data_IF_476959970532
#
_entry.id   IF_476959970532
#
_cell.length_a   1.000
_cell.length_b   1.000
_cell.length_c   1.000
_cell.angle_alpha   90.00
_cell.angle_beta   90.00
_cell.angle_gamma   90.00
#
_symmetry.space_group_name_H-M   'P 1'
#
loop_
_entity.id
_entity.type
_entity.pdbx_description
1 polymer ?
#
# COMPACT_ATOMS: atom_id res chain seq x y z
N UNK A 1 -24.84 12.89 -24.87
CA UNK A 1 -24.23 12.05 -23.75
C UNK A 1 -23.56 13.40 -23.08
N UNK A 2 -24.24 14.39 -21.96
CA UNK A 2 -23.93 15.45 -21.38
C UNK A 2 -22.26 15.11 -20.53
N UNK A 3 -21.44 15.96 -20.77
CA UNK A 3 -20.56 16.40 -20.21
C UNK A 3 -21.17 16.89 -18.71
N UNK A 4 -21.13 16.28 -17.85
CA UNK A 4 -21.30 17.03 -16.32
C UNK A 4 -20.08 18.12 -16.16
N UNK A 5 -20.26 18.59 -16.48
CA UNK A 5 -19.14 20.26 -15.35
C UNK A 5 -18.94 19.98 -13.89
N UNK A 6 -17.84 19.70 -13.52
CA UNK A 6 -17.70 18.97 -12.57
C UNK A 6 -16.71 20.92 -12.19
N UNK A 7 -17.53 21.79 -12.60
CA UNK A 7 -17.04 23.06 -12.30
C UNK A 7 -16.81 23.66 -11.59
N UNK A 8 -17.86 22.97 -10.37
CA UNK A 8 -18.72 23.44 -9.31
C UNK A 8 -18.46 23.59 -7.51
N UNK A 9 -17.29 22.47 -7.75
CA UNK A 9 -16.61 22.23 -6.25
C UNK A 9 -14.94 23.38 -6.00
N UNK A 10 -15.18 24.28 -6.58
CA UNK A 10 -13.65 25.29 -5.99
C UNK A 10 -14.56 26.42 -5.81
N UNK A 11 -15.39 26.99 -5.12
CA UNK A 11 -15.24 27.93 -4.67
C UNK A 11 -16.24 27.91 -3.26
N UNK A 12 -15.64 28.33 -2.12
CA UNK A 12 -16.37 28.24 -0.61
C UNK A 12 -16.61 26.92 -0.54
N UNK A 13 -15.31 26.02 0.50
CA UNK A 13 -15.14 24.71 1.03
C UNK A 13 -16.25 24.99 1.84
N UNK A 14 -17.33 24.36 2.42
CA UNK A 14 -18.26 24.06 3.46
C UNK A 14 -17.73 24.69 4.62
N UNK A 15 -18.26 25.08 5.71
CA UNK A 15 -17.35 25.68 7.09
C UNK A 15 -17.09 24.25 8.03
N UNK A 16 -18.01 22.80 7.78
CA UNK A 16 -17.87 21.44 8.00
C UNK A 16 -16.60 21.26 7.82
N UNK A 17 -15.94 21.35 6.20
CA UNK A 17 -14.81 20.52 5.91
C UNK A 17 -13.94 21.42 5.84
N UNK A 18 -13.35 22.99 5.76
CA UNK A 18 -13.00 23.55 6.58
C UNK A 18 -12.44 22.73 7.95
N UNK A 19 -12.61 22.84 9.08
CA UNK A 19 -12.63 21.84 10.00
C UNK A 19 -11.61 20.67 10.04
N UNK A 20 -12.26 19.83 9.04
CA UNK A 20 -11.88 18.63 8.79
C UNK A 20 -10.61 18.83 8.01
N UNK A 21 -10.51 19.57 7.25
CA UNK A 21 -9.24 19.84 6.48
C UNK A 21 -8.00 20.42 6.78
N UNK A 22 -8.29 21.52 8.09
CA UNK A 22 -7.38 21.96 9.40
C UNK A 22 -6.65 20.69 10.07
N UNK A 23 -7.41 19.57 10.48
CA UNK A 23 -7.36 18.77 11.25
C UNK A 23 -6.60 17.56 10.72
N UNK A 24 -6.72 17.52 9.05
CA UNK A 24 -5.77 16.67 8.30
C UNK A 24 -4.27 17.22 8.31
N UNK A 25 -4.33 18.67 8.37
CA UNK A 25 -3.30 19.51 7.87
C UNK A 25 -2.66 19.29 9.22
N UNK A 26 -3.21 19.73 10.11
CA UNK A 26 -2.50 19.66 11.48
C UNK A 26 -2.26 18.17 12.30
N UNK A 27 -2.58 17.41 11.49
CA UNK A 27 -2.52 15.87 12.25
C UNK A 27 -1.15 15.11 11.34
N UNK A 28 -1.53 15.08 9.62
CA UNK A 28 -1.09 14.31 8.91
C UNK A 28 0.58 14.69 8.27
N UNK A 29 0.17 16.21 7.60
CA UNK A 29 0.51 17.12 6.28
C UNK A 29 1.34 17.77 7.02
N UNK A 30 1.19 19.04 8.23
CA UNK A 30 1.87 20.22 8.59
C UNK A 30 2.21 20.80 7.43
N UNK A 31 1.60 21.66 6.81
CA UNK A 31 1.54 22.63 5.91
C UNK A 31 2.46 23.93 6.83
N UNK A 32 1.78 24.00 8.13
CA UNK A 32 2.46 25.18 8.38
C UNK A 32 3.11 24.97 10.21
N UNK A 33 3.16 24.12 10.44
CA UNK A 33 3.39 23.38 11.91
C UNK A 33 4.06 21.99 11.23
N UNK A 34 4.66 21.74 12.63
CA UNK A 34 5.29 20.35 12.47
C UNK A 34 3.79 19.26 12.67
N UNK A 35 3.69 18.65 11.66
CA UNK A 35 2.23 17.11 11.96
C UNK A 35 2.38 16.49 13.41
N UNK A 36 1.50 16.30 13.92
CA UNK A 36 1.23 15.44 15.07
C UNK A 36 2.04 13.92 14.49
N UNK A 37 1.38 13.36 13.56
CA UNK A 37 2.44 11.96 12.90
C UNK A 37 3.08 12.55 11.97
N UNK A 38 4.37 12.16 12.19
CA UNK A 38 5.54 12.72 10.56
C UNK A 38 4.97 11.58 9.75
N UNK A 39 5.64 12.36 8.78
CA UNK A 39 4.74 11.96 6.99
C UNK A 39 5.27 10.40 6.55
N UNK A 40 6.54 10.08 7.29
CA UNK A 40 7.58 9.44 7.07
C UNK A 40 6.97 7.99 7.81
N UNK A 41 5.78 8.26 8.72
CA UNK A 41 5.65 6.76 9.29
C UNK A 41 4.38 6.51 9.27
N UNK A 42 3.16 7.55 8.18
CA UNK A 42 2.19 7.00 7.90
C UNK A 42 1.93 6.58 5.48
N UNK A 43 3.02 7.93 5.00
CA UNK A 43 3.69 7.90 3.72
C UNK A 43 3.97 6.51 3.35
N UNK A 44 3.19 5.82 2.54
CA UNK A 44 4.00 4.42 1.85
C UNK A 44 4.35 4.77 0.31
N UNK A 45 4.84 5.78 -0.10
CA UNK A 45 5.01 6.52 -1.56
C UNK A 45 6.32 6.13 -2.16
N UNK A 46 7.02 5.68 -1.18
CA UNK A 46 8.67 5.06 -1.57
C UNK A 46 8.37 3.59 -1.85
N UNK A 47 7.44 3.09 -0.80
CA UNK A 47 7.08 1.40 -0.86
C UNK A 47 6.42 1.14 -1.90
N UNK A 48 5.60 2.24 -2.41
CA UNK A 48 4.89 1.85 -4.03
C UNK A 48 6.11 2.18 -4.91
N UNK A 49 7.03 3.09 -5.30
CA UNK A 49 7.99 2.98 -5.79
C UNK A 49 8.88 1.64 -5.65
N UNK A 50 9.18 1.04 -5.23
CA UNK A 50 10.22 -0.10 -5.03
C UNK A 50 9.56 -1.21 -4.89
N UNK A 51 8.30 -1.11 -4.88
CA UNK A 51 7.47 -2.25 -5.39
C UNK A 51 7.64 -3.20 -4.23
N UNK A 52 7.68 -2.79 -3.14
CA UNK A 52 7.71 -3.19 -1.87
C UNK A 52 6.08 -3.32 -1.27
N UNK A 53 6.00 -4.35 -0.03
CA UNK A 53 4.97 -4.75 0.58
C UNK A 53 4.43 -3.59 1.58
N UNK A 54 3.02 -3.14 0.95
CA UNK A 54 2.74 -1.28 1.77
C UNK A 54 1.47 -2.12 3.14
N UNK A 55 1.84 -3.47 3.31
CA UNK A 55 1.11 -3.81 4.58
C UNK A 55 1.38 -4.70 5.51
N UNK A 56 2.02 -5.32 6.10
CA UNK A 56 2.27 -6.85 6.70
C UNK A 56 1.58 -7.74 6.74
N UNK A 57 0.60 -7.84 5.59
CA UNK A 57 -0.03 -8.98 4.72
C UNK A 57 0.94 -10.14 4.50
N UNK A 58 2.07 -10.11 4.16
CA UNK A 58 2.96 -11.16 4.02
C UNK A 58 3.17 -12.14 5.10
N UNK A 59 3.08 -11.02 6.30
CA UNK A 59 3.75 -11.42 7.72
C UNK A 59 2.59 -12.33 8.22
N UNK A 60 0.93 -11.49 8.23
CA UNK A 60 0.25 -11.73 8.60
C UNK A 60 -0.61 -13.12 8.30
N UNK A 61 0.54 -13.49 6.77
CA UNK A 61 -0.11 -14.89 6.11
C UNK A 61 0.75 -15.71 6.53
N UNK A 62 2.28 -15.43 6.57
CA UNK A 62 3.02 -16.75 7.08
C UNK A 62 2.93 -16.97 8.92
N UNK A 63 2.13 -16.12 9.85
CA UNK A 63 1.46 -16.34 10.82
C UNK A 63 0.52 -17.11 10.67
N UNK A 64 -0.98 -16.98 10.08
CA UNK A 64 -1.38 -17.91 9.89
C UNK A 64 -1.22 -19.17 8.84
N UNK A 65 -0.24 -19.71 8.12
CA UNK A 65 0.28 -20.76 7.26
C UNK A 65 0.94 -21.63 8.86
N UNK A 66 2.11 -21.17 9.93
CA UNK A 66 2.45 -21.66 10.77
C UNK A 66 1.44 -21.66 12.15
N UNK A 67 0.72 -21.24 12.47
CA UNK A 67 -0.86 -21.29 12.96
C UNK A 67 -1.25 -22.79 12.64
N UNK A 68 -1.41 -23.04 11.65
CA UNK A 68 -2.59 -24.13 10.43
C UNK A 68 -1.36 -25.32 10.77
N UNK A 69 0.00 -24.93 10.77
CA UNK A 69 0.86 -26.61 10.98
C UNK A 69 0.76 -26.99 12.28
N UNK A 70 0.96 -26.11 13.05
CA UNK A 70 0.72 -25.92 14.85
C UNK A 70 -0.53 -27.07 15.40
N UNK A 71 -1.77 -26.61 14.53
CA UNK A 71 -2.78 -27.27 14.75
C UNK A 71 -3.39 -27.35 16.55
N UNK A 72 -2.35 -26.62 17.29
CA UNK A 72 -3.23 -25.88 18.80
C UNK A 72 -2.58 -24.78 18.76
N UNK A 73 -3.19 -24.09 19.51
CA UNK A 73 -2.86 -22.80 20.90
C UNK A 73 -1.97 -22.75 21.48
N UNK A 74 -1.71 -24.07 22.06
CA UNK A 74 -0.36 -24.31 22.93
C UNK A 74 0.73 -25.10 22.38
N UNK A 75 1.58 -25.04 21.38
CA UNK A 75 2.19 -26.33 21.23
C UNK A 75 3.39 -26.66 22.37
N UNK A 76 3.34 -28.04 22.37
CA UNK A 76 4.95 -28.00 23.18
C UNK A 76 6.16 -27.78 22.37
N UNK A 77 7.08 -27.53 23.40
CA UNK A 77 8.24 -26.44 22.76
C UNK A 77 8.58 -27.56 22.01
N UNK A 78 9.12 -28.92 21.87
CA UNK A 78 9.68 -29.75 20.87
C UNK A 78 8.53 -29.60 19.81
N UNK A 79 7.42 -29.17 19.74
CA UNK A 79 6.70 -29.09 18.25
C UNK A 79 7.27 -27.70 17.80
N UNK A 80 7.34 -26.84 18.26
CA UNK A 80 7.76 -25.54 17.97
C UNK A 80 9.34 -26.22 17.50
N UNK A 81 10.13 -26.43 18.01
CA UNK A 81 11.50 -26.79 17.25
C UNK A 81 11.40 -27.85 15.74
N UNK A 82 10.07 -28.74 16.15
CA UNK A 82 10.50 -29.19 14.88
C UNK A 82 9.78 -28.67 13.42
N UNK A 83 8.32 -27.57 13.69
CA UNK A 83 7.88 -27.44 12.45
C UNK A 83 8.70 -25.94 11.99
N UNK A 84 9.67 -25.12 12.98
CA UNK A 84 10.70 -24.42 12.66
C UNK A 84 12.09 -24.91 11.38
N UNK A 85 12.01 -26.14 11.79
CA UNK A 85 12.81 -27.16 10.98
C UNK A 85 12.28 -26.59 9.40
N UNK A 86 11.26 -27.60 9.47
CA UNK A 86 10.39 -28.24 8.38
C UNK A 86 10.04 -26.53 7.66
N UNK A 87 10.06 -25.33 8.41
CA UNK A 87 9.64 -24.09 8.08
C UNK A 87 11.18 -23.93 7.15
N UNK A 88 12.32 -24.10 8.05
CA UNK A 88 13.65 -23.49 7.21
C UNK A 88 13.82 -24.32 6.33
N UNK A 89 13.10 -26.09 6.31
CA UNK A 89 13.90 -26.68 5.18
C UNK A 89 13.24 -26.67 3.75
N UNK A 90 12.01 -26.07 3.85
CA UNK A 90 11.11 -25.29 2.93
C UNK A 90 11.29 -23.92 2.18
N UNK A 91 11.72 -23.16 3.05
CA UNK A 91 12.61 -21.90 2.79
C UNK A 91 13.90 -21.97 2.07
N UNK A 92 15.06 -22.70 2.34
CA UNK A 92 15.92 -23.15 1.76
C UNK A 92 15.71 -23.91 0.68
N UNK A 93 15.22 -24.82 0.48
CA UNK A 93 14.42 -25.03 -0.91
C UNK A 93 13.72 -24.08 -2.19
N UNK A 94 12.98 -23.59 -1.11
CA UNK A 94 12.76 -22.23 -2.34
C UNK A 94 13.78 -21.52 -2.73
N UNK A 95 14.80 -20.65 -2.08
CA UNK A 95 16.22 -20.31 -1.89
C UNK A 95 16.91 -20.54 -3.07
N UNK A 96 17.37 -22.26 -2.80
CA UNK A 96 17.89 -23.46 -4.08
C UNK A 96 17.19 -23.09 -5.43
N UNK A 97 15.81 -22.99 -5.40
CA UNK A 97 15.46 -23.34 -6.85
C UNK A 97 15.61 -22.39 -7.78
N UNK A 98 15.63 -21.04 -6.27
CA UNK A 98 15.71 -19.45 -7.26
C UNK A 98 17.04 -19.57 -8.09
N UNK A 99 18.33 -19.93 -6.96
CA UNK A 99 19.14 -19.64 -7.04
C UNK A 99 19.63 -20.23 -8.45
N UNK A 100 18.99 -21.83 -8.68
CA UNK A 100 19.38 -22.37 -10.09
C UNK A 100 18.65 -21.83 -11.09
N UNK A 101 17.13 -21.30 -11.02
CA UNK A 101 16.91 -20.61 -12.15
C UNK A 101 15.87 -19.08 -11.41
N UNK A 102 16.89 -18.61 -11.42
CA UNK A 102 16.12 -16.90 -11.36
C UNK A 102 15.25 -16.60 -12.40
N UNK A 103 14.93 -17.12 -13.38
CA UNK A 103 14.11 -16.77 -14.34
C UNK A 103 12.67 -17.25 -13.77
N UNK A 104 12.73 -18.52 -13.31
CA UNK A 104 11.21 -19.01 -12.62
C UNK A 104 10.86 -18.06 -11.62
N UNK A 105 11.49 -17.40 -10.79
CA UNK A 105 11.26 -17.17 -9.47
C UNK A 105 11.22 -17.83 -8.52
N UNK A 106 10.72 -16.99 -7.46
CA UNK A 106 10.00 -17.69 -6.18
C UNK A 106 8.63 -18.03 -6.66
N UNK A 107 8.66 -19.50 -6.16
CA UNK A 107 7.07 -20.10 -6.38
C UNK A 107 6.13 -18.92 -5.40
N UNK A 108 5.66 -17.44 -6.15
CA UNK A 108 4.60 -16.90 -5.35
C UNK A 108 3.12 -17.17 -6.14
N UNK A 109 2.35 -17.81 -5.34
CA UNK A 109 0.39 -17.85 -5.49
C UNK A 109 0.28 -16.58 -6.57
N UNK A 110 0.05 -16.87 -7.62
CA UNK A 110 -0.33 -15.64 -9.03
C UNK A 110 -1.47 -15.23 -8.16
N UNK A 111 -1.16 -13.74 -7.98
CA UNK A 111 -2.18 -12.77 -8.03
C UNK A 111 -3.45 -12.69 -8.31
N UNK A 112 -4.40 -12.33 -7.42
CA UNK A 112 -5.80 -12.11 -8.47
C UNK A 112 -5.86 -10.76 -9.29
N UNK A 113 -6.12 -10.93 -10.47
CA UNK A 113 -6.09 -10.32 -11.52
C UNK A 113 -6.49 -8.39 -11.20
N UNK A 114 -7.33 -9.13 -10.01
CA UNK A 114 -8.23 -7.95 -9.36
C UNK A 114 -7.05 -6.73 -8.43
N UNK A 115 -6.09 -7.54 -7.97
CA UNK A 115 -5.17 -7.09 -6.69
C UNK A 115 -4.12 -6.55 -8.05
N UNK A 116 -3.42 -7.25 -8.82
CA UNK A 116 -2.86 -6.63 -9.84
C UNK A 116 -3.23 -5.68 -10.60
N UNK A 117 -4.22 -5.04 -10.43
CA UNK A 117 -4.68 -4.01 -11.44
C UNK A 117 -4.94 -2.75 -10.51
N UNK A 118 -5.15 -3.20 -9.12
CA UNK A 118 -5.40 -1.98 -8.25
C UNK A 118 -3.56 -1.38 -7.98
N UNK A 119 -2.96 -2.17 -7.96
CA UNK A 119 -1.55 -2.02 -7.79
C UNK A 119 -0.73 -1.44 -8.77
N UNK A 120 -0.90 -1.75 -10.09
CA UNK A 120 -1.06 -0.86 -11.30
C UNK A 120 -1.56 0.65 -11.17
N UNK A 121 -2.65 0.69 -10.93
CA UNK A 121 -3.45 2.35 -10.69
C UNK A 121 -2.62 2.87 -9.47
N UNK A 122 -2.13 2.41 -8.37
CA UNK A 122 -1.83 2.64 -7.52
C UNK A 122 -0.33 3.62 -7.90
N UNK A 123 0.65 2.65 -8.66
CA UNK A 123 1.70 2.93 -8.90
C UNK A 123 1.68 4.56 -10.56
N UNK A 124 0.86 4.25 -11.12
CA UNK A 124 0.27 5.12 -12.08
C UNK A 124 -0.19 6.59 -11.25
N UNK A 125 -0.69 6.54 -10.44
CA UNK A 125 -1.30 7.58 -9.46
C UNK A 125 0.17 8.36 -9.14
N UNK A 126 0.87 7.45 -8.34
CA UNK A 126 2.24 8.23 -7.39
C UNK A 126 2.86 8.81 -9.04
N UNK A 127 3.29 8.26 -10.16
CA UNK A 127 3.85 8.50 -11.57
C UNK A 127 3.37 9.94 -11.83
N UNK A 128 1.81 9.92 -11.47
CA UNK A 128 1.34 11.15 -12.38
C UNK A 128 1.40 12.37 -10.79
N UNK A 129 1.63 12.15 -9.72
CA UNK A 129 1.88 12.92 -8.72
C UNK A 129 3.12 13.47 -8.63
N UNK A 130 4.41 12.89 -8.94
CA UNK A 130 5.80 12.81 -9.35
C UNK A 130 5.74 13.77 -10.54
N UNK A 131 5.28 13.80 -11.49
CA UNK A 131 5.36 14.57 -12.87
C UNK A 131 4.54 15.84 -12.51
N UNK A 132 4.29 15.69 -11.19
CA UNK A 132 3.19 17.28 -11.43
C UNK A 132 4.22 18.80 -10.96
N UNK A 133 4.46 19.65 -11.21
CA UNK A 133 4.69 20.28 -10.70
C UNK A 133 4.96 20.69 -9.07
N UNK A 134 4.71 20.59 -7.68
CA UNK A 134 4.70 20.96 -6.92
C UNK A 134 3.57 22.12 -6.40
N UNK A 135 4.19 23.26 -7.06
CA UNK A 135 4.11 24.40 -6.89
C UNK A 135 2.60 25.20 -7.48
N UNK A 136 2.07 23.79 -8.59
CA UNK A 136 1.36 24.68 -9.42
C UNK A 136 0.15 24.47 -9.43
N UNK A 137 -0.40 23.60 -7.92
CA UNK A 137 -1.58 22.99 -7.77
C UNK A 137 -2.18 23.36 -6.49
N UNK A 138 -3.78 23.84 -6.85
CA UNK A 138 -4.71 23.68 -5.55
C UNK A 138 -4.45 22.41 -5.16
N UNK A 139 -4.70 22.35 -4.06
CA UNK A 139 -5.15 21.28 -2.92
C UNK A 139 -6.48 20.05 -3.71
N UNK A 140 -7.16 20.93 -3.77
CA UNK A 140 -8.59 20.50 -4.93
C UNK A 140 -8.74 20.10 -6.32
N UNK A 141 -7.16 20.86 -7.30
CA UNK A 141 -6.73 20.26 -8.28
C UNK A 141 -6.49 19.64 -8.44
N UNK A 142 -5.46 19.46 -7.10
CA UNK A 142 -4.94 17.78 -6.97
C UNK A 142 -5.73 16.51 -7.08
N UNK A 143 -6.61 16.81 -5.80
CA UNK A 143 -7.97 15.41 -5.70
C UNK A 143 -8.43 15.29 -7.11
N UNK A 144 -8.88 16.56 -7.81
CA UNK A 144 -9.87 16.45 -9.05
C UNK A 144 -9.12 15.50 -10.07
N UNK A 145 -7.92 15.84 -10.23
CA UNK A 145 -7.19 14.86 -11.18
C UNK A 145 -7.04 13.44 -10.15
N UNK A 146 -6.76 13.11 -9.01
CA UNK A 146 -6.76 11.48 -8.76
C UNK A 146 -8.16 11.40 -9.02
N UNK A 147 -9.26 11.83 -8.57
CA UNK A 147 -10.72 11.39 -8.72
C UNK A 147 -10.87 11.23 -10.53
N UNK A 148 -10.24 11.79 -11.39
CA UNK A 148 -10.82 11.31 -12.80
C UNK A 148 -9.40 10.15 -12.82
N UNK A 149 -8.42 10.21 -12.54
CA UNK A 149 -7.46 8.97 -12.46
C UNK A 149 -8.02 7.88 -12.57
N UNK A 150 -9.04 7.14 -10.81
CA UNK A 150 -10.08 6.83 -10.59
C UNK A 150 -10.89 6.18 -11.15
N UNK A 151 -11.54 7.43 -11.41
CA UNK A 151 -12.95 6.96 -12.26
C UNK A 151 -12.57 7.17 -13.69
N UNK A 152 -11.97 6.73 -14.10
CA UNK A 152 -11.79 6.04 -15.65
C UNK A 152 -11.43 4.65 -15.82
N UNK A 153 -11.18 4.05 -14.74
CA UNK A 153 -11.17 2.60 -14.56
C UNK A 153 -11.96 1.32 -13.78
#
# INVERSE_FOLDING_TARGET
MTVVECAGFCNEVQPPLNDLFEYFDDTYIGSNEIARYAVEDWNVHDTVETHLGRTNNAIEGWHSALNKRFRKANPPFSTLIFELKEEELDAQSRIQRYRINPSEGIAVRTRLKKYVRVDKIIQETVKLFDATDAGSRSFVQHLGVLQNALCKY
#
